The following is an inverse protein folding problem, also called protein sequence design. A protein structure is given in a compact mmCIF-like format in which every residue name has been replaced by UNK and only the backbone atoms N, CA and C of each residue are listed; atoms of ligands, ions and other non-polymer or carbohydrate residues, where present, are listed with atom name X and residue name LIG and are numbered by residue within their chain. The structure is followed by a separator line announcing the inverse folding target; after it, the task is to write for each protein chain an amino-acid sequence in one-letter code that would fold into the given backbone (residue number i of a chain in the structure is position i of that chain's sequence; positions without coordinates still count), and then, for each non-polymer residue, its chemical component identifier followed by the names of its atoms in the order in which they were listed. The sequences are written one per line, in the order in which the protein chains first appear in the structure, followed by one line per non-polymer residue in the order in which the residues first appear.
data_IF_147028783080
#
_entry.id   IF_147028783080
#
_cell.length_a   1.000
_cell.length_b   1.000
_cell.length_c   1.000
_cell.angle_alpha   90.00
_cell.angle_beta   90.00
_cell.angle_gamma   90.00
#
_symmetry.space_group_name_H-M   'P 1'
#
loop_
_entity.id
_entity.type
_entity.pdbx_description
1 polymer ?
#
# COMPACT_ATOMS: atom_id res chain seq x y z
N UNK A 1 56.39 -21.29 2.67
CA UNK A 1 55.65 -20.10 4.41
C UNK A 1 54.88 -19.16 3.73
N UNK A 2 53.82 -19.25 3.53
CA UNK A 2 52.97 -18.14 2.46
C UNK A 2 51.40 -18.81 2.28
N UNK A 3 50.96 -18.81 3.74
CA UNK A 3 49.89 -18.99 4.01
C UNK A 3 48.62 -18.52 4.64
N UNK A 4 49.19 -17.22 5.77
CA UNK A 4 48.67 -16.69 6.60
C UNK A 4 47.64 -16.12 6.34
N UNK A 5 48.14 -14.94 5.06
CA UNK A 5 47.16 -13.77 4.53
C UNK A 5 45.91 -13.94 3.57
N UNK A 6 45.48 -15.51 3.42
CA UNK A 6 43.95 -15.41 2.55
C UNK A 6 42.99 -15.76 3.91
N UNK A 7 43.22 -15.92 4.53
CA UNK A 7 42.42 -15.97 5.38
C UNK A 7 41.07 -14.77 5.94
N UNK A 8 42.04 -13.97 6.35
CA UNK A 8 41.45 -12.99 6.48
C UNK A 8 41.17 -11.87 5.17
N UNK A 9 41.54 -11.65 4.13
CA UNK A 9 41.23 -11.33 2.82
C UNK A 9 39.86 -11.91 2.62
N UNK A 10 39.47 -13.74 2.33
CA UNK A 10 38.60 -14.03 3.00
C UNK A 10 37.49 -13.81 3.55
N UNK A 11 37.32 -13.06 4.79
CA UNK A 11 36.43 -13.24 5.89
C UNK A 11 35.87 -11.60 5.40
N UNK A 12 37.14 -11.04 5.26
CA UNK A 12 36.85 -9.45 4.47
C UNK A 12 35.61 -9.22 3.19
N UNK A 13 36.04 -10.40 2.23
CA UNK A 13 35.03 -10.74 1.09
C UNK A 13 33.74 -11.14 1.25
N UNK A 14 33.84 -12.36 2.13
CA UNK A 14 32.64 -13.06 2.76
C UNK A 14 32.03 -11.76 3.51
N UNK A 15 32.23 -10.70 3.95
CA UNK A 15 31.28 -9.53 4.37
C UNK A 15 31.18 -8.64 3.43
N UNK A 16 31.69 -8.31 2.40
CA UNK A 16 31.21 -7.52 1.52
C UNK A 16 30.09 -8.12 0.90
N UNK A 17 30.41 -9.64 0.49
CA UNK A 17 29.33 -10.41 -0.03
C UNK A 17 27.64 -10.58 0.58
N UNK A 18 28.37 -10.66 1.88
CA UNK A 18 27.28 -10.75 2.74
C UNK A 18 26.36 -9.20 2.83
N UNK A 19 27.18 -7.99 2.75
CA UNK A 19 26.44 -6.69 2.91
C UNK A 19 25.79 -6.66 1.46
N UNK A 20 26.23 -6.69 0.41
CA UNK A 20 25.75 -6.72 -0.92
C UNK A 20 24.45 -7.58 -1.28
N UNK A 21 24.65 -8.21 -0.66
CA UNK A 21 23.48 -9.97 -1.18
C UNK A 21 22.13 -9.36 -0.41
N UNK A 22 21.01 -9.25 -1.73
CA UNK A 22 19.59 -9.22 -1.16
C UNK A 22 19.73 -9.88 0.29
N UNK A 23 18.47 -9.14 0.89
CA UNK A 23 18.46 -9.43 2.52
C UNK A 23 17.67 -11.02 2.79
N UNK A 24 16.99 -10.54 1.63
CA UNK A 24 16.10 -12.20 1.42
C UNK A 24 16.89 -13.61 0.97
N UNK A 25 17.88 -13.82 0.70
CA UNK A 25 19.04 -14.78 0.60
C UNK A 25 20.14 -15.13 1.16
N UNK A 26 20.68 -13.81 1.68
CA UNK A 26 21.66 -13.76 2.73
C UNK A 26 22.15 -15.18 3.27
N UNK A 27 21.14 -15.32 4.09
CA UNK A 27 21.23 -16.27 5.27
C UNK A 27 21.44 -17.29 4.62
N UNK A 28 20.58 -18.17 3.21
CA UNK A 28 21.00 -19.21 2.77
C UNK A 28 22.18 -19.90 1.85
N UNK A 29 22.53 -18.50 1.36
CA UNK A 29 23.88 -18.04 0.16
C UNK A 29 25.16 -17.94 1.19
N UNK A 30 24.70 -17.59 2.45
CA UNK A 30 26.53 -17.90 3.15
C UNK A 30 26.30 -18.95 3.77
N UNK A 31 25.41 -19.72 4.10
CA UNK A 31 25.37 -21.31 4.44
C UNK A 31 26.00 -22.30 3.21
N UNK A 32 25.47 -21.70 2.15
CA UNK A 32 25.95 -22.50 0.42
C UNK A 32 27.76 -22.61 0.40
N UNK A 33 27.94 -21.12 0.75
CA UNK A 33 29.13 -20.72 0.37
C UNK A 33 30.33 -21.30 1.31
N UNK A 34 29.75 -20.96 2.55
CA UNK A 34 31.00 -22.06 3.79
C UNK A 34 30.91 -23.74 3.52
N UNK A 35 29.95 -23.91 2.41
CA UNK A 35 29.90 -25.34 2.68
C UNK A 35 30.69 -26.05 1.16
N UNK A 36 30.76 -25.63 -0.08
CA UNK A 36 31.20 -25.69 -0.92
C UNK A 36 32.69 -24.77 -1.52
N UNK A 37 32.63 -23.63 -1.05
CA UNK A 37 33.89 -22.64 -1.56
C UNK A 37 35.08 -23.04 -1.24
N UNK A 38 36.27 -23.37 -1.04
CA UNK A 38 37.41 -24.00 -0.36
C UNK A 38 38.07 -22.50 -1.06
N UNK A 39 37.72 -22.05 -2.17
CA UNK A 39 38.91 -21.52 -2.74
C UNK A 39 38.82 -19.66 -3.19
N UNK A 40 39.34 -18.56 -3.03
CA UNK A 40 39.16 -17.59 -3.20
C UNK A 40 38.83 -17.09 -3.87
N UNK A 41 39.52 -17.97 -5.56
CA UNK A 41 39.54 -17.71 -7.27
C UNK A 41 38.37 -18.20 -7.35
N UNK A 42 37.69 -19.16 -6.64
CA UNK A 42 36.28 -19.63 -7.32
C UNK A 42 35.07 -18.85 -6.38
N UNK A 43 35.43 -18.44 -5.15
CA UNK A 43 34.33 -17.64 -4.63
C UNK A 43 34.11 -16.56 -5.12
N UNK A 44 34.89 -15.37 -5.63
CA UNK A 44 34.37 -14.31 -6.15
C UNK A 44 34.09 -14.18 -7.53
N UNK A 45 34.10 -15.11 -8.16
CA UNK A 45 33.26 -14.95 -9.70
C UNK A 45 31.37 -15.82 -9.05
N UNK A 46 31.67 -16.71 -8.89
CA UNK A 46 30.75 -17.53 -8.18
C UNK A 46 29.63 -16.76 -7.60
N UNK A 47 30.11 -16.04 -6.42
CA UNK A 47 29.47 -15.00 -5.60
C UNK A 47 28.86 -14.06 -6.49
N UNK A 48 29.54 -13.33 -7.71
CA UNK A 48 28.91 -12.29 -8.66
C UNK A 48 28.09 -13.02 -9.57
N UNK A 49 28.10 -13.65 -10.25
CA UNK A 49 27.08 -14.66 -10.32
C UNK A 49 25.48 -14.44 -9.73
N UNK A 50 25.69 -15.10 -8.63
CA UNK A 50 24.84 -16.00 -7.76
C UNK A 50 24.21 -14.24 -6.99
N UNK A 51 24.80 -12.98 -6.91
CA UNK A 51 24.90 -12.12 -6.68
C UNK A 51 23.56 -11.39 -7.86
N UNK A 52 23.74 -11.05 -9.19
CA UNK A 52 23.21 -11.39 -10.22
C UNK A 52 22.11 -11.71 -10.23
N UNK A 53 21.62 -12.90 -10.39
CA UNK A 53 20.72 -14.28 -10.24
C UNK A 53 19.67 -13.70 -9.05
N UNK A 54 20.25 -13.71 -8.11
CA UNK A 54 19.82 -13.60 -6.66
C UNK A 54 18.85 -11.93 -6.95
N UNK A 55 19.70 -10.65 -7.42
CA UNK A 55 18.88 -9.16 -7.69
C UNK A 55 17.80 -9.62 -8.39
N UNK A 56 18.04 -10.34 -9.82
CA UNK A 56 17.25 -11.15 -11.09
C UNK A 56 16.16 -11.07 -10.51
N UNK A 57 16.04 -12.37 -9.71
CA UNK A 57 14.63 -13.29 -9.09
C UNK A 57 14.08 -11.94 -8.18
N UNK A 58 14.71 -11.42 -7.61
CA UNK A 58 14.21 -10.65 -6.08
C UNK A 58 13.45 -9.47 -7.67
N UNK A 59 14.11 -8.87 -8.01
CA UNK A 59 13.66 -7.77 -8.92
C UNK A 59 12.34 -8.25 -9.75
N UNK A 60 12.37 -9.25 -10.22
CA UNK A 60 10.56 -9.94 -10.66
C UNK A 60 9.88 -10.06 -9.17
N UNK A 61 10.23 -10.67 -8.17
CA UNK A 61 9.26 -11.18 -7.64
C UNK A 61 8.74 -9.85 -6.56
N UNK A 62 9.68 -8.57 -6.37
CA UNK A 62 8.99 -7.33 -6.17
C UNK A 62 8.36 -6.56 -6.75
N UNK A 63 8.41 -6.74 -8.50
CA UNK A 63 7.61 -5.68 -9.08
C UNK A 63 6.36 -5.49 -9.23
N UNK A 64 5.79 -4.76 -8.89
CA UNK A 64 4.41 -4.14 -8.82
C UNK A 64 3.94 -3.10 -10.18
N UNK A 65 3.09 -4.25 -11.02
CA UNK A 65 2.75 -2.78 -12.65
C UNK A 65 1.92 -1.96 -11.49
N UNK A 66 1.20 -2.02 -10.49
CA UNK A 66 0.52 -0.43 -10.49
C UNK A 66 1.30 0.52 -9.78
N UNK A 67 2.53 0.32 -8.90
CA UNK A 67 3.64 1.01 -8.63
C UNK A 67 4.26 1.69 -9.48
N UNK A 68 5.00 1.03 -11.05
CA UNK A 68 5.49 0.76 -11.61
C UNK A 68 4.91 2.21 -12.30
N UNK A 69 3.58 2.07 -12.55
CA UNK A 69 2.75 3.06 -13.41
C UNK A 69 2.38 4.04 -13.02
N UNK A 70 2.16 3.89 -11.48
CA UNK A 70 2.32 5.33 -10.74
C UNK A 70 3.46 6.62 -10.58
N UNK A 71 4.75 5.64 -10.80
CA UNK A 71 6.11 6.42 -10.61
C UNK A 71 6.15 6.91 -11.60
N UNK A 72 5.85 6.27 -12.92
CA UNK A 72 6.47 6.43 -13.99
C UNK A 72 5.30 7.53 -14.15
N UNK A 73 4.09 8.06 -14.30
CA UNK A 73 3.43 9.55 -14.43
C UNK A 73 3.91 10.48 -13.01
N UNK A 74 4.45 9.75 -12.31
CA UNK A 74 5.20 10.89 -11.07
C UNK A 74 6.39 11.54 -12.06
N UNK A 75 7.33 10.89 -12.39
CA UNK A 75 8.37 11.28 -12.96
C UNK A 75 8.50 11.90 -14.32
N UNK A 76 7.27 11.55 -14.98
CA UNK A 76 6.62 12.52 -16.26
C UNK A 76 6.13 14.23 -15.91
N UNK A 77 5.44 13.58 -15.18
CA UNK A 77 5.12 15.11 -14.27
C UNK A 77 5.60 15.87 -14.01
N UNK A 78 6.58 15.65 -12.78
CA UNK A 78 7.92 16.21 -12.61
C UNK A 78 8.82 17.03 -13.05
N UNK A 79 9.79 16.46 -14.56
CA UNK A 79 10.45 16.66 -15.55
C UNK A 79 9.71 16.91 -15.98
N UNK A 80 8.79 17.48 -17.00
CA UNK A 80 7.66 18.01 -17.99
C UNK A 80 8.78 18.72 -18.62
N UNK A 81 9.64 19.39 -18.13
CA UNK A 81 10.30 20.27 -18.66
C UNK A 81 11.84 19.86 -19.66
N UNK A 82 12.16 18.86 -19.01
CA UNK A 82 13.39 17.98 -19.19
C UNK A 82 13.82 17.68 -20.86
N UNK A 83 12.57 18.33 -21.81
CA UNK A 83 12.74 17.71 -23.18
C UNK A 83 12.94 16.30 -23.60
N UNK A 84 12.16 15.97 -24.63
CA UNK A 84 12.12 13.92 -25.29
C UNK A 84 13.66 13.84 -26.29
N UNK A 85 13.78 13.11 -26.43
CA UNK A 85 13.92 11.46 -25.82
C UNK A 85 14.66 11.43 -24.79
N UNK A 86 16.44 11.85 -25.19
CA UNK A 86 17.20 10.96 -24.27
C UNK A 86 17.49 11.25 -23.10
N UNK A 87 17.17 12.32 -22.70
CA UNK A 87 17.09 13.26 -21.07
C UNK A 87 16.37 12.28 -20.15
N UNK A 88 14.83 12.02 -20.72
CA UNK A 88 13.83 11.28 -20.23
C UNK A 88 14.92 9.61 -19.77
N UNK A 89 15.27 9.27 -21.16
CA UNK A 89 15.82 7.60 -20.73
C UNK A 89 16.58 7.81 -19.59
N UNK A 90 17.61 8.73 -19.51
CA UNK A 90 18.51 9.25 -17.86
C UNK A 90 17.64 9.00 -17.38
N UNK A 91 16.87 9.86 -16.80
CA UNK A 91 16.40 10.10 -15.48
C UNK A 91 15.63 9.04 -15.37
N UNK A 92 14.58 8.43 -16.01
CA UNK A 92 14.16 6.87 -15.80
C UNK A 92 14.83 5.93 -15.63
N UNK A 93 15.79 5.52 -16.37
CA UNK A 93 17.28 4.75 -16.17
C UNK A 93 17.70 4.73 -15.05
N UNK A 94 17.85 5.88 -14.59
CA UNK A 94 18.32 6.15 -13.22
C UNK A 94 17.91 5.87 -12.03
N UNK A 95 16.16 6.91 -11.77
CA UNK A 95 15.37 6.36 -11.06
C UNK A 95 14.80 5.03 -10.61
N UNK A 96 14.47 4.48 -11.57
CA UNK A 96 13.99 2.94 -11.71
C UNK A 96 15.08 1.80 -11.44
N UNK A 97 16.20 1.83 -12.32
CA UNK A 97 17.65 1.32 -11.71
C UNK A 97 17.39 1.55 -10.28
N UNK A 98 17.85 2.60 -9.75
CA UNK A 98 17.89 2.56 -7.92
C UNK A 98 16.72 1.94 -7.48
N UNK A 99 15.86 2.47 -7.73
CA UNK A 99 13.97 1.98 -6.91
C UNK A 99 13.78 0.14 -7.47
N UNK A 100 14.47 -0.25 -8.65
CA UNK A 100 14.19 -1.70 -8.56
C UNK A 100 15.99 -2.85 -7.87
N UNK A 101 17.03 -1.99 -7.90
CA UNK A 101 17.68 -2.28 -7.13
C UNK A 101 17.47 -2.77 -5.57
N UNK A 102 16.57 -1.47 -4.95
CA UNK A 102 16.00 -1.34 -3.53
C UNK A 102 15.03 -2.01 -3.77
N UNK A 103 14.37 -2.52 -4.18
CA UNK A 103 13.50 -3.23 -4.27
C UNK A 103 13.88 -4.70 -4.42
N UNK A 104 14.63 -5.05 -4.91
CA UNK A 104 15.45 -6.33 -5.08
C UNK A 104 16.07 -6.68 -3.53
N UNK A 105 16.78 -5.51 -3.31
CA UNK A 105 17.44 -5.91 -1.71
C UNK A 105 16.47 -5.83 -0.45
N UNK A 106 15.31 -5.35 -0.46
CA UNK A 106 14.45 -5.20 0.50
C UNK A 106 13.45 -6.39 0.64
N UNK A 107 13.62 -6.90 -0.47
CA UNK A 107 11.85 -8.03 -0.54
C UNK A 107 12.83 -9.42 0.53
N UNK A 108 11.61 -9.73 1.29
CA UNK A 108 10.49 -9.98 0.89
C UNK A 108 10.02 -8.72 2.09
N UNK A 109 10.67 -8.73 3.11
CA UNK A 109 10.79 -7.20 4.22
C UNK A 109 10.06 -6.02 3.50
N UNK A 110 9.00 -5.78 3.36
CA UNK A 110 8.32 -4.42 2.69
C UNK A 110 7.24 -4.31 3.76
N UNK A 111 7.84 -2.38 4.14
CA UNK A 111 6.26 -1.85 4.62
C UNK A 111 6.59 -1.04 5.24
N UNK A 112 7.34 -0.41 5.66
CA UNK A 112 7.80 0.50 6.73
C UNK A 112 8.08 2.24 6.24
N UNK A 113 7.48 3.00 7.12
CA UNK A 113 8.00 4.01 6.89
C UNK A 113 9.21 5.04 6.32
N UNK A 114 10.09 4.10 6.83
CA UNK A 114 11.75 4.21 6.82
C UNK A 114 12.36 3.80 5.63
N UNK A 115 11.99 2.62 4.87
CA UNK A 115 11.94 1.94 4.05
C UNK A 115 11.29 2.67 2.39
N UNK A 116 10.05 3.36 2.68
CA UNK A 116 9.69 4.11 1.52
C UNK A 116 10.75 5.59 1.85
N UNK A 117 11.07 5.65 2.42
CA UNK A 117 11.73 7.12 3.48
C UNK A 117 13.38 7.00 1.79
N UNK A 118 13.89 5.56 2.34
CA UNK A 118 14.71 5.05 2.23
C UNK A 118 15.00 5.23 0.41
N UNK A 119 14.23 4.27 -0.12
CA UNK A 119 14.00 4.31 -1.62
C UNK A 119 13.75 5.74 -2.19
N UNK A 120 12.76 6.59 -1.43
CA UNK A 120 12.79 7.99 -2.03
C UNK A 120 14.31 8.43 -2.39
N UNK A 121 14.92 8.31 -1.42
CA UNK A 121 16.39 8.83 -1.15
C UNK A 121 17.16 8.17 -1.97
N UNK A 122 17.05 7.24 -2.25
CA UNK A 122 18.33 6.65 -3.32
C UNK A 122 17.65 6.63 -4.79
N UNK A 123 16.46 7.02 -4.87
CA UNK A 123 16.06 7.41 -6.46
C UNK A 123 16.91 8.66 -6.29
N UNK A 124 16.35 9.76 -5.71
CA UNK A 124 17.08 11.48 -5.85
C UNK A 124 18.42 10.95 -5.85
N UNK A 125 19.40 10.64 -4.90
CA UNK A 125 20.73 10.46 -4.99
C UNK A 125 21.08 10.04 -6.34
N UNK A 126 20.65 8.67 -7.02
CA UNK A 126 20.96 7.92 -7.94
C UNK A 126 20.70 9.05 -9.25
N UNK A 127 19.78 9.63 -9.25
CA UNK A 127 19.41 10.83 -10.31
C UNK A 127 20.40 12.25 -10.02
N UNK A 128 20.76 12.59 -8.86
CA UNK A 128 22.30 13.48 -9.10
C UNK A 128 23.29 13.16 -9.48
N UNK A 129 23.60 11.86 -9.14
CA UNK A 129 24.78 11.20 -9.45
C UNK A 129 25.03 10.87 -10.61
N UNK A 130 23.43 10.28 -11.55
CA UNK A 130 23.37 10.37 -13.60
C UNK A 130 23.70 11.27 -13.46
N UNK A 131 23.09 12.65 -13.34
CA UNK A 131 23.13 14.15 -14.02
C UNK A 131 24.80 14.78 -13.70
N UNK A 132 25.36 14.52 -12.60
CA UNK A 132 26.70 14.80 -12.32
C UNK A 132 27.70 13.91 -13.48
N UNK A 133 27.32 12.90 -13.32
CA UNK A 133 28.13 11.77 -14.56
C UNK A 133 27.77 12.57 -15.84
N UNK A 134 26.86 12.43 -16.34
CA UNK A 134 26.61 13.11 -17.74
C UNK A 134 26.92 14.48 -18.06
N UNK A 135 27.53 15.29 -16.72
CA UNK A 135 27.88 16.76 -16.74
C UNK A 135 29.47 16.32 -17.07
N UNK A 136 30.14 15.23 -16.96
CA UNK A 136 31.73 15.35 -17.04
C UNK A 136 31.70 14.57 -18.27
N UNK A 137 30.81 13.22 -18.97
CA UNK A 137 30.60 12.66 -20.36
C UNK A 137 30.10 12.98 -21.16
N UNK A 138 29.32 14.15 -21.31
CA UNK A 138 28.47 14.89 -22.08
C UNK A 138 27.08 15.49 -21.87
N UNK A 139 27.44 17.02 -21.66
CA UNK A 139 26.90 17.92 -21.02
C UNK A 139 25.69 18.40 -21.89
N UNK A 140 25.86 17.94 -23.08
CA UNK A 140 24.83 18.12 -24.17
C UNK A 140 23.24 17.26 -23.73
N UNK A 141 23.73 16.43 -23.01
CA UNK A 141 22.70 15.12 -22.57
C UNK A 141 22.22 15.46 -20.64
N UNK A 142 23.04 16.42 -20.27
CA UNK A 142 22.51 16.59 -19.34
C UNK A 142 21.31 17.71 -18.58
N UNK A 143 20.26 17.01 -17.92
CA UNK A 143 19.63 18.48 -17.58
C UNK A 143 19.90 19.61 -17.10
N UNK A 144 19.15 20.32 -17.46
CA UNK A 144 19.21 21.91 -17.34
C UNK A 144 18.89 21.77 -15.94
N UNK A 145 20.32 22.62 -14.81
CA UNK A 145 20.13 22.88 -13.54
C UNK A 145 18.81 23.14 -12.83
N UNK A 146 18.29 24.19 -12.98
CA UNK A 146 16.54 24.83 -12.98
C UNK A 146 15.83 23.56 -12.91
N UNK A 147 15.38 22.79 -14.00
CA UNK A 147 14.75 21.65 -14.14
C UNK A 147 15.05 20.56 -13.21
N UNK A 148 16.01 20.55 -12.74
CA UNK A 148 16.33 19.36 -12.41
C UNK A 148 16.24 19.32 -10.79
N UNK A 149 16.48 20.80 -10.60
CA UNK A 149 16.29 21.06 -9.07
C UNK A 149 14.77 21.43 -9.09
N UNK A 150 13.98 22.01 -10.14
CA UNK A 150 12.62 21.82 -9.56
C UNK A 150 11.60 20.63 -9.86
N UNK A 151 12.41 19.26 -10.92
CA UNK A 151 11.95 18.06 -11.09
C UNK A 151 11.68 17.31 -9.60
N UNK A 152 13.32 16.94 -9.22
CA UNK A 152 13.76 16.24 -8.01
C UNK A 152 13.28 17.09 -6.85
N UNK A 153 12.71 18.24 -6.62
CA UNK A 153 11.49 18.93 -5.36
C UNK A 153 10.24 18.06 -5.47
N UNK A 154 9.59 18.28 -6.38
CA UNK A 154 8.28 17.78 -6.62
C UNK A 154 8.43 15.97 -7.00
N UNK A 155 9.58 15.61 -7.65
CA UNK A 155 9.44 13.85 -7.85
C UNK A 155 9.92 12.87 -6.64
N UNK A 156 10.72 13.28 -5.48
CA UNK A 156 11.08 12.55 -4.23
C UNK A 156 10.04 12.61 -3.47
N UNK A 157 9.42 13.42 -3.12
CA UNK A 157 8.35 13.94 -2.25
C UNK A 157 7.13 12.44 -2.68
N UNK A 158 6.69 13.03 -4.18
CA UNK A 158 5.68 11.83 -5.01
C UNK A 158 6.31 10.76 -4.93
N UNK A 159 7.65 10.30 -5.01
CA UNK A 159 7.37 8.76 -5.34
C UNK A 159 7.81 8.34 -3.71
N UNK A 160 8.14 8.92 -2.57
CA UNK A 160 7.82 9.01 -1.31
C UNK A 160 6.46 8.30 -1.01
N UNK A 161 5.35 9.51 -1.13
CA UNK A 161 4.17 9.52 -0.89
C UNK A 161 3.30 7.98 -1.65
N UNK A 162 3.97 7.70 -2.88
CA UNK A 162 3.77 7.04 -3.90
C UNK A 162 3.83 5.08 -3.02
N UNK A 163 4.99 5.25 -2.69
CA UNK A 163 5.69 4.37 -2.10
C UNK A 163 4.96 4.10 -0.65
N UNK A 164 4.77 4.68 -0.24
CA UNK A 164 4.21 4.59 1.04
C UNK A 164 2.22 4.12 0.83
N UNK A 165 1.64 4.34 -0.20
CA UNK A 165 0.35 4.38 0.01
C UNK A 165 0.25 2.90 -1.26
N UNK A 166 1.18 2.65 -2.22
CA UNK A 166 0.52 1.61 -2.76
C UNK A 166 1.82 0.16 -2.57
N UNK A 167 2.88 0.19 -1.48
CA UNK A 167 3.50 -0.93 -0.60
C UNK A 167 3.57 -1.02 0.80
N UNK A 168 2.21 -0.36 1.01
CA UNK A 168 2.29 -0.45 2.69
C UNK A 168 0.88 -1.76 2.14
N UNK A 169 1.54 -2.65 3.22
CA UNK A 169 1.08 -3.99 3.84
C UNK A 169 0.23 -4.11 4.79
N UNK A 170 -1.20 -5.10 4.43
CA UNK A 170 -2.53 -4.50 5.02
C UNK A 170 -2.79 -4.17 6.33
N UNK A 171 -3.14 -2.90 6.42
CA UNK A 171 -2.58 -2.38 8.39
C UNK A 171 -3.10 -3.37 8.92
N UNK A 172 -2.34 -3.47 10.12
CA UNK A 172 -2.21 -4.52 10.95
C UNK A 172 -3.74 -3.81 11.28
N UNK A 173 -4.80 -4.59 11.87
CA UNK A 173 -5.96 -4.52 12.78
C UNK A 173 -5.64 -3.07 13.58
N UNK A 174 -6.27 -2.16 13.08
CA UNK A 174 -5.55 -1.15 14.66
C UNK A 174 -6.03 -1.27 15.94
N UNK A 175 -7.28 -1.89 16.31
CA UNK A 175 -7.55 -2.53 17.59
C UNK A 175 -7.08 -3.82 18.13
N UNK A 176 -6.81 -4.61 16.98
CA UNK A 176 -6.01 -5.67 17.37
C UNK A 176 -5.41 -6.25 18.89
N UNK A 177 -5.31 -6.94 19.67
CA UNK A 177 -5.04 -6.86 21.46
C UNK A 177 -5.73 -5.70 22.43
N UNK A 178 -6.63 -4.75 21.75
CA UNK A 178 -7.55 -3.91 22.80
C UNK A 178 -8.73 -5.07 23.23
N UNK A 179 -8.55 -4.51 24.30
CA UNK A 179 -9.53 -4.81 25.46
C UNK A 179 -10.83 -3.98 25.56
N UNK A 180 -10.98 -3.00 24.25
CA UNK A 180 -11.77 -2.06 24.35
C UNK A 180 -13.36 -2.77 24.19
N UNK A 181 -14.62 -2.55 24.72
CA UNK A 181 -15.96 -2.68 24.38
C UNK A 181 -15.94 -2.13 23.10
N UNK A 182 -17.77 -3.00 22.26
CA UNK A 182 -17.71 -2.71 21.25
C UNK A 182 -18.21 -1.26 21.01
N UNK A 183 -18.84 -0.55 21.58
CA UNK A 183 -19.49 0.44 22.08
C UNK A 183 -18.39 1.58 22.20
N UNK A 184 -17.51 1.49 22.25
CA UNK A 184 -16.09 2.40 22.32
C UNK A 184 -15.36 2.26 21.26
N UNK A 185 -15.41 1.19 20.95
CA UNK A 185 -14.54 0.84 18.90
C UNK A 185 -15.58 1.69 18.50
N UNK A 186 -17.04 1.36 18.37
CA UNK A 186 -17.85 2.28 17.75
C UNK A 186 -17.54 3.83 17.38
N UNK A 187 -18.20 4.07 18.81
CA UNK A 187 -17.75 5.94 19.06
C UNK A 187 -16.32 6.50 18.04
N UNK A 188 -15.22 5.82 18.65
CA UNK A 188 -13.68 6.00 18.06
C UNK A 188 -14.01 5.89 16.58
N UNK A 189 -14.23 4.87 16.17
CA UNK A 189 -14.42 4.46 14.52
C UNK A 189 -15.61 6.01 13.82
N UNK A 190 -16.07 6.20 14.66
CA UNK A 190 -17.13 7.27 13.69
C UNK A 190 -16.48 8.48 13.76
N UNK A 191 -15.83 9.12 15.50
CA UNK A 191 -15.17 10.53 15.31
C UNK A 191 -13.87 10.28 14.49
N UNK A 192 -13.38 9.13 14.17
CA UNK A 192 -12.27 8.99 12.78
C UNK A 192 -13.02 9.51 11.75
N UNK A 193 -14.32 8.83 11.34
CA UNK A 193 -14.97 8.95 9.71
C UNK A 193 -15.12 10.59 9.41
N UNK A 194 -15.26 10.98 10.79
CA UNK A 194 -16.17 12.27 10.98
C UNK A 194 -14.99 13.33 10.74
N UNK A 195 -14.09 13.10 11.64
CA UNK A 195 -12.60 13.96 11.45
C UNK A 195 -12.08 13.96 9.77
N UNK A 196 -12.15 12.92 9.53
CA UNK A 196 -11.55 12.62 8.32
C UNK A 196 -12.26 13.40 7.42
N UNK A 197 -13.49 12.93 7.36
CA UNK A 197 -14.38 13.64 6.52
C UNK A 197 -14.46 15.34 6.40
N UNK A 198 -14.54 15.82 7.96
CA UNK A 198 -13.99 17.07 7.74
C UNK A 198 -12.75 17.52 7.22
N UNK A 199 -11.73 17.20 7.19
CA UNK A 199 -10.42 16.95 6.23
C UNK A 199 -11.01 17.42 4.94
N UNK A 200 -10.98 16.09 4.54
CA UNK A 200 -12.37 16.22 2.84
C UNK A 200 -12.34 17.73 2.81
N UNK A 201 -13.20 17.89 3.31
CA UNK A 201 -14.63 18.93 2.96
C UNK A 201 -13.01 20.43 3.41
N UNK A 202 -12.53 20.47 3.96
CA UNK A 202 -11.41 21.23 4.35
C UNK A 202 -10.51 22.03 3.48
N UNK A 203 -10.13 20.30 3.07
CA UNK A 203 -8.66 20.08 1.72
C UNK A 203 -9.45 20.83 0.37
N UNK A 204 -11.02 20.14 0.32
CA UNK A 204 -11.55 20.54 -1.39
C UNK A 204 -11.86 22.62 -0.89
N UNK A 205 -11.96 22.91 -0.14
CA UNK A 205 -11.93 24.37 0.34
C UNK A 205 -10.85 25.59 -0.01
N UNK A 206 -9.60 24.42 0.68
CA UNK A 206 -8.30 25.40 0.37
C UNK A 206 -8.01 24.64 -1.21
N UNK A 207 -8.48 23.71 -1.56
CA UNK A 207 -7.95 24.30 -3.31
C UNK A 207 -8.96 25.20 -4.13
N UNK A 208 -9.67 25.40 -3.62
CA UNK A 208 -10.52 25.89 -4.57
C UNK A 208 -9.80 27.56 -5.10
N UNK A 209 -9.03 27.66 -4.50
CA UNK A 209 -8.85 29.40 -4.77
C UNK A 209 -7.38 29.05 -5.90
N UNK A 210 -6.70 27.48 -5.51
CA UNK A 210 -5.49 27.12 -6.57
C UNK A 210 -5.92 27.41 -7.97
N UNK A 211 -7.38 26.94 -8.08
CA UNK A 211 -7.53 26.55 -9.68
C UNK A 211 -7.76 27.60 -10.54
N UNK A 212 -7.45 27.37 -12.00
CA UNK A 212 -7.17 28.26 -12.69
C UNK A 212 -8.51 29.11 -12.67
N UNK A 213 -8.86 30.88 -12.95
CA UNK A 213 -9.72 31.48 -13.57
C UNK A 213 -10.62 31.20 -14.40
N UNK A 214 -10.61 30.48 -15.46
CA UNK A 214 -11.08 30.00 -16.48
C UNK A 214 -12.04 28.72 -15.95
N UNK A 215 -11.43 27.82 -15.02
CA UNK A 215 -12.47 26.98 -14.33
C UNK A 215 -13.53 27.52 -14.10
N UNK A 216 -15.18 27.01 -14.04
CA UNK A 216 -16.14 27.71 -13.31
C UNK A 216 -16.01 27.52 -11.91
N UNK A 217 -16.43 28.80 -11.02
CA UNK A 217 -16.20 28.36 -9.99
C UNK A 217 -16.92 27.47 -9.05
N UNK A 218 -18.40 27.62 -9.30
CA UNK A 218 -19.17 26.44 -8.81
C UNK A 218 -18.94 24.75 -8.90
N UNK A 219 -17.99 24.86 -10.23
CA UNK A 219 -17.86 23.26 -10.38
C UNK A 219 -16.54 22.96 -10.03
N UNK A 220 -15.32 23.83 -9.21
CA UNK A 220 -14.25 23.82 -8.38
C UNK A 220 -14.50 22.82 -6.91
N UNK A 221 -15.61 23.37 -6.09
CA UNK A 221 -15.83 22.69 -5.01
C UNK A 221 -17.35 21.68 -5.40
N UNK A 222 -17.91 21.79 -6.24
CA UNK A 222 -19.38 21.43 -6.50
C UNK A 222 -18.73 19.86 -6.86
N UNK A 223 -17.64 19.63 -7.87
CA UNK A 223 -17.81 18.31 -8.54
C UNK A 223 -17.03 17.74 -7.71
N UNK A 224 -15.98 17.72 -6.94
CA UNK A 224 -15.46 17.40 -5.57
C UNK A 224 -16.19 16.69 -4.42
N UNK A 225 -17.28 17.65 -4.42
CA UNK A 225 -17.99 17.27 -2.65
C UNK A 225 -19.07 16.18 -3.44
N UNK A 226 -19.55 16.32 -4.62
CA UNK A 226 -20.51 15.57 -5.24
C UNK A 226 -20.21 14.12 -5.47
N UNK A 227 -18.95 13.72 -6.07
CA UNK A 227 -17.93 12.99 -6.02
C UNK A 227 -17.86 12.07 -4.72
N UNK A 228 -17.30 12.86 -3.79
CA UNK A 228 -17.28 12.42 -2.42
C UNK A 228 -18.54 11.88 -2.30
N UNK A 229 -19.68 12.44 -2.19
CA UNK A 229 -21.01 11.91 -1.82
C UNK A 229 -21.28 11.22 -2.35
N UNK A 230 -21.46 10.94 -4.15
CA UNK A 230 -21.70 9.57 -4.30
C UNK A 230 -20.88 8.39 -4.03
N UNK A 231 -19.47 8.34 -3.61
CA UNK A 231 -18.48 7.98 -3.34
C UNK A 231 -19.18 7.01 -1.83
N UNK A 232 -19.51 8.36 -0.54
CA UNK A 232 -20.17 7.48 0.53
C UNK A 232 -21.53 6.77 0.42
N UNK A 233 -22.16 7.35 0.15
CA UNK A 233 -23.55 6.86 -0.31
C UNK A 233 -23.58 5.09 -1.12
N UNK A 234 -22.70 4.69 -2.06
CA UNK A 234 -22.09 3.77 -2.71
C UNK A 234 -21.47 3.02 -1.64
N UNK A 235 -20.93 3.18 -0.61
CA UNK A 235 -20.26 2.55 0.41
C UNK A 235 -21.17 2.06 1.85
N UNK A 236 -22.45 2.85 2.10
CA UNK A 236 -23.82 2.77 2.51
C UNK A 236 -24.59 1.64 2.14
N UNK A 237 -24.86 0.55 2.43
CA UNK A 237 -26.06 -0.28 1.84
C UNK A 237 -26.88 -0.42 2.60
N UNK A 238 -27.82 0.30 1.22
CA UNK A 238 -29.14 0.79 1.16
C UNK A 238 -29.94 -0.34 1.00
N UNK A 239 -29.61 -1.82 0.26
CA UNK A 239 -30.77 -2.60 0.41
C UNK A 239 -31.07 -3.77 1.68
N UNK A 240 -30.08 -3.38 2.66
CA UNK A 240 -30.51 -3.81 3.81
C UNK A 240 -31.59 -3.19 4.46
N UNK A 241 -31.92 -1.72 4.60
CA UNK A 241 -32.56 -0.81 5.29
C UNK A 241 -33.86 -1.08 4.71
N UNK A 242 -34.35 -1.95 3.97
CA UNK A 242 -35.86 -2.51 3.84
C UNK A 242 -36.60 -3.52 4.25
N UNK A 243 -35.80 -4.10 5.27
CA UNK A 243 -36.24 -5.09 5.67
C UNK A 243 -36.69 -5.00 7.71
N UNK A 244 -37.57 -4.14 7.14
CA UNK A 244 -38.36 -3.66 8.65
C UNK A 244 -39.57 -4.48 9.20
N UNK A 245 -39.68 -6.26 8.61
CA UNK A 245 -40.11 -7.10 9.28
C UNK A 245 -39.70 -7.05 11.12
N UNK A 246 -40.22 -6.18 11.60
CA UNK A 246 -40.07 -6.80 13.08
C UNK A 246 -40.40 -8.12 13.12
N UNK A 247 -39.79 -9.42 13.83
CA UNK A 247 -40.00 -10.40 14.64
C UNK A 247 -40.12 -9.75 16.38
N UNK A 248 -41.29 -10.30 16.40
CA UNK A 248 -41.38 -10.07 18.26
C UNK A 248 -40.54 -9.98 19.58
N UNK A 249 -39.46 -11.08 19.15
CA UNK A 249 -38.59 -11.80 20.21
C UNK A 249 -37.22 -11.51 19.48
N UNK A 250 -36.45 -10.62 19.23
CA UNK A 250 -35.36 -10.17 18.91
C UNK A 250 -34.57 -9.04 19.83
N UNK A 251 -33.39 -9.56 20.29
CA UNK A 251 -32.85 -8.77 21.28
C UNK A 251 -32.21 -7.22 20.21
N UNK A 252 -33.01 -6.26 21.42
CA UNK A 252 -33.08 -4.75 21.06
C UNK A 252 -31.44 -4.24 20.92
N UNK A 253 -30.92 -5.07 22.21
CA UNK A 253 -29.46 -3.89 21.60
C UNK A 253 -28.85 -4.80 20.61
N UNK A 254 -28.91 -5.68 20.05
CA UNK A 254 -28.72 -6.77 18.50
C UNK A 254 -28.66 -5.83 17.20
N UNK A 255 -30.25 -5.17 17.34
CA UNK A 255 -30.52 -4.59 16.76
C UNK A 255 -30.76 -3.29 15.96
N UNK A 256 -29.96 -2.49 17.75
CA UNK A 256 -29.55 -1.40 17.78
C UNK A 256 -27.91 -1.41 16.99
N UNK A 257 -27.09 -2.18 17.55
CA UNK A 257 -26.14 -2.64 16.94
C UNK A 257 -25.87 -2.34 15.64
N UNK A 258 -26.76 -3.67 14.84
CA UNK A 258 -27.02 -3.89 13.73
C UNK A 258 -27.43 -2.66 12.56
N UNK A 259 -28.36 -1.46 13.28
CA UNK A 259 -28.55 -0.28 12.70
C UNK A 259 -27.23 0.64 12.79
N UNK A 260 -26.75 0.55 13.96
CA UNK A 260 -25.07 1.16 14.22
C UNK A 260 -24.43 0.84 12.84
N UNK A 261 -24.24 -0.25 12.46
CA UNK A 261 -23.50 -0.97 11.62
C UNK A 261 -23.91 -0.87 10.40
N UNK A 262 -24.86 -0.99 9.94
CA UNK A 262 -25.48 -0.38 8.70
C UNK A 262 -25.16 1.63 8.44
N UNK A 263 -24.91 2.51 9.12
CA UNK A 263 -25.30 4.02 8.98
C UNK A 263 -23.35 4.24 8.40
N UNK A 264 -22.69 3.59 8.81
CA UNK A 264 -21.10 3.87 8.45
C UNK A 264 -20.45 2.78 7.00
N UNK A 265 -19.47 3.56 6.26
CA UNK A 265 -18.72 3.19 5.14
C UNK A 265 -18.24 1.95 5.62
N UNK A 266 -18.68 1.24 4.89
CA UNK A 266 -18.48 -0.61 4.81
C UNK A 266 -17.17 -0.69 3.99
N UNK A 267 -17.20 0.24 2.86
CA UNK A 267 -16.48 -0.44 1.73
C UNK A 267 -16.85 -1.82 0.82
N UNK A 268 -17.01 -1.94 -0.46
CA UNK A 268 -17.81 -2.48 -1.35
C UNK A 268 -16.75 -4.17 -1.34
N UNK A 269 -17.74 -5.17 -0.96
CA UNK A 269 -16.53 -6.46 -1.59
C UNK A 269 -16.90 -6.81 -2.83
N UNK A 270 -16.05 -7.53 -3.63
CA UNK A 270 -16.18 -8.12 -5.03
C UNK A 270 -17.49 -8.58 -5.13
N UNK A 271 -18.51 -9.05 -4.41
CA UNK A 271 -19.39 -9.65 -4.66
C UNK A 271 -20.67 -8.92 -4.74
N UNK A 272 -20.70 -8.11 -3.83
CA UNK A 272 -21.70 -6.52 -3.72
C UNK A 272 -22.00 -5.57 -5.39
N UNK A 273 -23.09 -5.68 -5.89
CA UNK A 273 -23.45 -4.55 -6.58
C UNK A 273 -22.90 -3.32 -6.45
N UNK A 274 -22.47 -2.78 -7.97
CA UNK A 274 -21.81 -1.61 -7.59
C UNK A 274 -19.95 -1.35 -7.34
N UNK A 275 -19.33 -2.69 -6.96
CA UNK A 275 -18.11 -2.27 -6.79
C UNK A 275 -16.82 -2.25 -7.48
N UNK A 276 -17.44 -2.52 -9.27
CA UNK A 276 -16.41 -1.47 -9.89
C UNK A 276 -16.44 0.06 -10.02
N UNK A 277 -17.67 0.35 -9.98
CA UNK A 277 -17.83 1.77 -9.70
C UNK A 277 -17.32 2.66 -8.47
N UNK A 278 -17.18 2.00 -7.12
CA UNK A 278 -16.57 2.38 -6.03
C UNK A 278 -15.05 2.06 -6.14
N UNK A 279 -14.63 0.88 -6.92
CA UNK A 279 -13.38 0.81 -7.52
C UNK A 279 -12.26 1.66 -8.35
N UNK A 280 -13.42 2.40 -8.99
CA UNK A 280 -12.92 3.69 -10.03
C UNK A 280 -13.27 5.22 -9.19
N UNK A 281 -14.07 5.38 -8.74
CA UNK A 281 -14.78 6.45 -7.72
C UNK A 281 -13.25 6.72 -6.58
N UNK A 282 -13.01 5.87 -5.99
CA UNK A 282 -11.64 6.32 -4.79
C UNK A 282 -10.56 7.02 -5.75
N UNK A 283 -9.77 5.71 -6.72
CA UNK A 283 -8.58 7.07 -7.24
C UNK A 283 -8.87 8.23 -7.53
N UNK A 284 -10.65 7.93 -8.54
CA UNK A 284 -10.94 9.05 -9.12
C UNK A 284 -11.16 10.62 -8.16
N UNK A 285 -11.82 10.60 -7.34
CA UNK A 285 -11.45 10.90 -6.09
C UNK A 285 -10.55 11.55 -5.35
N UNK A 286 -9.51 10.79 -5.33
CA UNK A 286 -7.93 11.41 -4.75
C UNK A 286 -7.40 11.96 -5.68
N UNK A 287 -7.71 11.93 -7.21
CA UNK A 287 -7.43 12.78 -8.63
C UNK A 287 -7.56 14.02 -8.36
N UNK A 288 -9.14 14.52 -8.53
CA UNK A 288 -9.94 14.99 -7.98
C UNK A 288 -9.49 16.12 -6.69
N UNK A 289 -8.68 15.41 -5.60
CA UNK A 289 -8.27 16.14 -4.48
C UNK A 289 -7.06 16.49 -4.74
N UNK A 290 -5.99 15.92 -6.04
CA UNK A 290 -5.00 15.96 -6.50
C UNK A 290 -4.83 17.55 -7.47
N UNK A 291 -5.88 17.55 -8.12
CA UNK A 291 -5.77 18.61 -9.13
C UNK A 291 -5.37 19.81 -9.18
N UNK A 292 -5.37 20.69 -7.83
CA UNK A 292 -5.41 22.28 -7.53
C UNK A 292 -3.79 22.12 -7.56
N UNK A 293 -3.12 21.04 -6.53
CA UNK A 293 -2.14 21.01 -6.35
C UNK A 293 -0.69 20.98 -7.57
N UNK A 294 -1.71 20.13 -8.47
CA UNK A 294 -1.33 19.97 -10.00
C UNK A 294 -1.15 20.67 -10.83
N UNK A 295 -2.74 21.69 -10.88
CA UNK A 295 -2.56 22.86 -11.69
C UNK A 295 -1.95 23.81 -11.46
N UNK A 296 -1.90 24.18 -9.61
CA UNK A 296 -0.40 25.25 -9.75
C UNK A 296 0.89 24.79 -10.01
N UNK A 297 1.44 23.73 -9.64
CA UNK A 297 2.80 22.79 -10.15
C UNK A 297 3.04 23.22 -11.53
N UNK A 298 2.02 23.15 -12.38
CA UNK A 298 2.13 22.46 -13.90
C UNK A 298 2.95 23.77 -14.28
N UNK A 299 2.55 24.99 -14.35
CA UNK A 299 3.38 25.90 -14.62
C UNK A 299 5.00 26.17 -14.48
N UNK A 300 5.06 25.89 -13.19
CA UNK A 300 6.41 26.06 -12.72
C UNK A 300 7.49 25.05 -13.36
N UNK A 301 6.58 23.57 -13.27
CA UNK A 301 7.54 22.48 -13.89
C UNK A 301 7.56 22.41 -15.30
N UNK A 302 6.36 23.00 -15.72
CA UNK A 302 6.70 23.21 -17.27
C UNK A 302 7.75 24.47 -18.47
N UNK A 303 8.23 25.02 -17.13
CA UNK A 303 9.35 25.85 -17.12
C UNK A 303 8.65 27.61 -17.56
N UNK A 304 6.79 27.32 -17.68
CA UNK A 304 6.85 28.62 -17.04
C UNK A 304 7.08 29.74 -16.16
N UNK A 305 6.79 30.98 -15.66
CA UNK A 305 6.60 31.73 -14.54
C UNK A 305 5.38 31.37 -14.34
N UNK A 306 5.37 31.36 -13.20
CA UNK A 306 4.54 30.67 -11.85
C UNK A 306 4.24 31.54 -10.45
N UNK A 307 3.33 32.45 -10.47
CA UNK A 307 2.98 33.00 -8.74
C UNK A 307 2.78 32.31 -8.10
N UNK A 308 3.26 31.24 -7.32
CA UNK A 308 2.96 30.53 -6.54
C UNK A 308 2.70 31.06 -5.24
N UNK A 309 1.66 30.97 -4.37
CA UNK A 309 1.71 30.85 -3.30
C UNK A 309 1.68 29.53 -2.31
N UNK A 310 3.30 29.57 -2.32
CA UNK A 310 4.03 28.29 -1.77
C UNK A 310 3.19 28.00 -0.71
N UNK A 311 2.99 29.23 0.31
CA UNK A 311 2.17 28.32 1.94
C UNK A 311 0.77 27.65 1.76
N UNK A 312 0.01 28.15 0.60
CA UNK A 312 -0.97 27.79 0.27
C UNK A 312 -0.89 26.29 -0.29
N UNK A 313 -0.09 26.18 -1.05
CA UNK A 313 0.26 24.69 -1.75
C UNK A 313 0.94 23.88 -0.96
N UNK A 314 1.94 24.55 -0.30
CA UNK A 314 2.28 23.65 0.79
C UNK A 314 1.30 22.66 1.84
N UNK A 315 0.24 24.09 2.53
CA UNK A 315 -0.97 23.35 2.92
C UNK A 315 -1.75 22.60 2.70
N UNK A 316 -2.29 22.48 1.48
CA UNK A 316 -2.79 21.84 0.23
C UNK A 316 -2.31 20.38 0.10
N UNK A 317 -1.08 20.30 -0.47
CA UNK A 317 -0.05 19.27 -0.29
C UNK A 317 -0.35 18.18 0.97
N UNK A 318 0.06 18.72 2.35
CA UNK A 318 0.35 18.42 3.32
C UNK A 318 -1.07 17.64 3.88
N UNK A 319 -2.35 18.96 3.91
CA UNK A 319 -3.63 17.96 3.80
C UNK A 319 -3.63 16.82 3.14
N UNK A 320 -3.82 17.01 1.62
CA UNK A 320 -3.52 16.01 0.48
C UNK A 320 -2.79 14.50 1.07
N UNK A 321 -1.87 14.99 1.34
CA UNK A 321 -0.72 13.74 1.71
C UNK A 321 -1.32 12.63 2.70
N UNK A 322 -1.62 13.74 3.91
CA UNK A 322 -2.44 13.25 5.04
C UNK A 322 -3.49 12.40 5.02
N UNK A 323 -4.65 12.94 4.22
CA UNK A 323 -5.79 12.10 3.63
C UNK A 323 -5.35 11.01 2.93
N UNK A 324 -4.64 10.95 1.80
CA UNK A 324 -3.96 9.80 0.99
C UNK A 324 -4.02 8.59 2.07
N UNK A 325 -2.39 9.21 2.99
CA UNK A 325 -1.89 8.37 4.11
C UNK A 325 -2.85 7.48 5.49
N UNK A 326 -3.93 8.53 5.97
CA UNK A 326 -4.92 7.96 6.80
C UNK A 326 -6.29 7.16 6.34
N UNK A 327 -6.51 7.21 4.70
CA UNK A 327 -7.11 6.78 4.37
C UNK A 327 -7.65 5.05 4.02
N UNK A 328 -6.20 4.49 4.19
CA UNK A 328 -5.51 3.28 4.07
C UNK A 328 -6.30 2.67 5.85
N UNK A 329 -6.11 3.51 6.67
CA UNK A 329 -6.31 3.01 8.39
C UNK A 329 -7.51 3.76 8.72
N UNK A 330 -8.23 4.47 8.02
CA UNK A 330 -9.99 4.44 7.99
C UNK A 330 -10.79 3.11 7.12
N UNK A 331 -9.52 2.59 6.65
CA UNK A 331 -10.44 1.58 6.19
C UNK A 331 -10.17 0.36 6.73
N UNK A 332 -8.94 0.07 7.28
CA UNK A 332 -8.39 -0.86 7.98
C UNK A 332 -9.38 -0.85 9.88
N UNK A 333 -9.61 0.50 10.21
CA UNK A 333 -10.61 0.29 11.44
C UNK A 333 -11.93 0.39 11.38
N UNK A 334 -12.65 0.62 9.92
CA UNK A 334 -13.93 0.46 9.78
C UNK A 334 -14.16 -1.31 9.47
N UNK A 335 -13.50 -1.94 8.53
CA UNK A 335 -13.15 -3.22 8.30
C UNK A 335 -13.26 -3.98 9.90
N UNK A 336 -11.58 -3.43 10.57
CA UNK A 336 -11.53 -4.10 11.83
C UNK A 336 -12.76 -4.01 12.96
N UNK A 337 -13.42 -2.78 12.97
CA UNK A 337 -15.07 -3.01 13.53
C UNK A 337 -15.90 -3.96 12.58
N UNK A 338 -15.89 -4.15 11.34
CA UNK A 338 -17.37 -5.15 11.09
C UNK A 338 -16.79 -6.55 11.59
N UNK A 339 -15.76 -7.04 11.38
CA UNK A 339 -15.50 -8.40 11.92
C UNK A 339 -15.92 -8.32 12.83
N UNK A 340 -15.16 -7.59 13.93
CA UNK A 340 -15.86 -8.36 15.42
C UNK A 340 -17.13 -7.55 15.70
N UNK A 341 -18.00 -7.66 14.97
CA UNK A 341 -18.92 -7.28 15.20
C UNK A 341 -20.18 -8.27 14.46
N UNK A 342 -19.65 -8.82 13.33
CA UNK A 342 -20.19 -9.88 12.54
C UNK A 342 -19.33 -11.29 13.48
N UNK A 343 -18.21 -11.61 13.50
CA UNK A 343 -17.94 -12.70 14.71
C UNK A 343 -18.73 -12.65 16.00
N UNK A 344 -19.01 -11.60 16.98
CA UNK A 344 -19.69 -11.17 17.82
C UNK A 344 -21.07 -12.53 17.53
N UNK A 345 -21.93 -11.57 16.68
CA UNK A 345 -23.25 -12.43 16.00
C UNK A 345 -23.32 -13.79 15.56
N UNK A 346 -22.25 -14.19 15.11
CA UNK A 346 -22.01 -15.66 14.64
C UNK A 346 -21.83 -16.77 15.77
N UNK A 347 -21.18 -16.31 16.57
CA UNK A 347 -20.30 -16.98 17.70
C UNK A 347 -21.56 -16.88 19.25
N UNK A 348 -22.12 -15.95 18.91
CA UNK A 348 -23.95 -16.28 19.45
C UNK A 348 -24.70 -17.42 19.00
N UNK A 349 -24.98 -17.54 18.16
CA UNK A 349 -26.05 -17.97 17.01
C UNK A 349 -25.50 -19.74 16.94
N UNK A 350 -23.76 -19.83 16.84
CA UNK A 350 -23.41 -21.40 17.61
C UNK A 350 -23.08 -21.75 19.04
N UNK A 351 -23.53 -20.57 19.90
CA UNK A 351 -23.61 -20.57 21.38
C UNK A 351 -25.05 -21.31 21.89
N UNK A 352 -26.17 -20.66 20.58
CA UNK A 352 -27.14 -20.55 21.02
C UNK A 352 -27.77 -22.12 20.47
N UNK A 353 -27.61 -22.39 19.46
CA UNK A 353 -27.65 -23.98 18.25
C UNK A 353 -27.08 -25.28 18.70
N UNK A 354 -25.56 -24.96 19.64
CA UNK A 354 -25.98 -26.04 20.93
C UNK A 354 -26.83 -26.29 21.64
N UNK A 355 -27.90 -27.18 21.66
CA UNK A 355 -28.60 -28.07 22.65
C UNK A 355 -27.55 -27.98 23.49
N UNK A 356 -27.74 -27.27 25.13
CA UNK A 356 -27.15 -28.53 26.42
C UNK A 356 -27.61 -29.75 26.41
N UNK A 357 -27.01 -30.54 26.08
CA UNK A 357 -27.02 -31.70 25.81
C UNK A 357 -25.73 -32.22 26.67
N UNK A 358 -26.11 -32.16 27.89
CA UNK A 358 -25.22 -32.48 29.28
C UNK A 358 -26.15 -32.53 30.45
N UNK A 359 -26.62 -33.97 30.17
CA UNK A 359 -27.16 -34.28 31.54
C UNK A 359 -28.26 -35.49 31.64
N UNK A 360 -27.55 -36.83 31.39
CA UNK A 360 -28.25 -37.78 31.42
C UNK A 360 -29.97 -38.58 30.97
N UNK A 361 -29.71 -38.93 30.05
CA UNK A 361 -30.52 -40.54 29.84
C UNK A 361 -30.21 -41.71 28.60
N UNK A 362 -28.74 -41.52 28.36
CA UNK A 362 -28.29 -42.34 26.98
C UNK A 362 -27.04 -43.05 27.50
N UNK A 363 -26.95 -43.66 29.12
CA UNK A 363 -26.06 -44.40 29.68
C UNK A 363 -27.15 -45.53 30.08
N UNK A 364 -27.22 -46.33 29.25
CA UNK A 364 -28.19 -47.94 29.08
C UNK A 364 -28.43 -48.04 27.70
N UNK A 365 -27.70 -49.28 27.26
CA UNK A 365 -27.61 -50.09 26.14
C UNK A 365 -27.21 -49.50 24.92
N UNK A 366 -25.98 -50.11 25.43
CA UNK A 366 -24.92 -50.93 24.25
C UNK A 366 -24.24 -52.11 25.70
N UNK A 367 -24.98 -53.19 25.59
CA UNK A 367 -24.55 -54.57 25.52
C UNK A 367 -24.51 -55.67 24.56
N UNK A 368 -23.46 -55.92 23.55
CA UNK A 368 -23.61 -57.13 22.88
C UNK A 368 -23.69 -56.75 21.25
N UNK A 369 -22.77 -57.33 20.81
CA UNK A 369 -22.89 -57.26 19.69
C UNK A 369 -21.19 -56.79 18.83
N UNK A 370 -20.03 -57.15 18.80
CA UNK A 370 -19.24 -57.08 17.87
C UNK A 370 -18.74 -58.88 17.17
N UNK A 371 -18.19 -58.84 16.54
CA UNK A 371 -17.41 -58.41 14.55
C UNK A 371 -18.35 -59.18 13.83
N UNK A 372 -18.34 -58.41 13.01
CA UNK A 372 -17.46 -59.49 11.39
C UNK A 372 -18.45 -58.69 10.06
N UNK A 373 -17.23 -59.12 8.92
CA UNK A 373 -17.72 -58.95 8.35
C UNK A 373 -17.13 -57.34 7.26
N UNK A 374 -15.94 -57.13 6.70
CA UNK A 374 -15.47 -57.09 5.13
C UNK A 374 -16.43 -56.47 4.48
N UNK A 375 -16.35 -55.35 3.59
CA UNK A 375 -16.32 -55.43 1.66
C UNK A 375 -15.82 -53.89 1.52
N UNK A 376 -14.92 -53.82 0.96
CA UNK A 376 -13.90 -52.93 -0.10
C UNK A 376 -15.42 -52.39 -0.71
N UNK A 377 -15.06 -50.77 -1.59
CA UNK A 377 -15.19 -50.10 -2.67
C UNK A 377 -14.95 -48.82 -2.71
N UNK A 378 -13.87 -48.61 -3.05
CA UNK A 378 -13.43 -47.51 -3.87
C UNK A 378 -14.01 -46.86 -4.35
N UNK A 379 -13.99 -45.17 -4.52
CA UNK A 379 -14.41 -44.71 -5.26
C UNK A 379 -13.35 -43.51 -5.68
N UNK A 380 -13.24 -43.31 -6.58
CA UNK A 380 -12.39 -41.88 -7.53
C UNK A 380 -12.50 -40.75 -7.21
N UNK A 381 -11.73 -39.78 -7.61
CA UNK A 381 -11.51 -38.46 -7.19
C UNK A 381 -12.41 -37.53 -8.62
N UNK A 382 -12.73 -36.23 -7.30
CA UNK A 382 -13.42 -35.36 -8.72
C UNK A 382 -12.54 -34.16 -7.94
N UNK A 383 -11.78 -33.79 -9.08
CA UNK A 383 -11.62 -32.38 -9.40
C UNK A 383 -11.25 -31.36 -8.48
#
# INVERSE_FOLDING_TARGET
MKIETREPLKRWVSLIVENVLPRGLRQQYMDESAEYCSSLSQFVPDSAVNIAGGYWIQAIAAFNKTLALAQTGAVMFSFAAAGFPLRFCIIFGSIFGALTLRDAYTHPHNGSYLDSAADALAAGVSLFLSEALMLTISPSLAVPDRVLYRGAFVCVPLLFTLRMVLRQRDPKNPFEGSKMTAKAMYNKVWWLNIVWMAAVIGTILIGTPLMPAWFPEFLRGSVPVLTFKIWLVLQRNSLVRHDKIQKLFEDQEKKTISRLIETLAKGLSKREPFYWAYRCLEPFFFLQLATPSAVTLWPWLSGRPAEIDVFLLAFNLTAFATLLLSWNYVKAANRARQKRFSGKSIGRQRKRRRPAHDGGLFARIKSSVSPQAEFGATWPPYW
#
